data_IF_609229704809
#
_entry.id   IF_609229704809
#
_cell.length_a   1.000
_cell.length_b   1.000
_cell.length_c   1.000
_cell.angle_alpha   90.00
_cell.angle_beta   90.00
_cell.angle_gamma   90.00
#
_symmetry.space_group_name_H-M   'P 1'
#
loop_
_entity.id
_entity.type
_entity.pdbx_description
1 polymer ?
#
# COMPACT_ATOMS: atom_id res chain seq x y z
N UNK A 1 5.42 -17.99 -60.20
CA UNK A 1 4.35 -18.27 -59.53
C UNK A 1 5.10 -17.61 -58.17
N UNK A 2 4.01 -16.16 -58.19
CA UNK A 2 4.03 -15.28 -57.69
C UNK A 2 3.92 -15.54 -55.73
N UNK A 3 5.08 -15.44 -54.78
CA UNK A 3 4.30 -15.80 -53.24
C UNK A 3 3.61 -13.91 -53.19
N UNK A 4 2.29 -13.88 -52.37
CA UNK A 4 1.92 -12.62 -52.20
C UNK A 4 2.29 -12.27 -50.69
N UNK A 5 2.75 -11.11 -50.17
CA UNK A 5 3.31 -10.56 -48.90
C UNK A 5 1.58 -10.59 -48.53
N UNK A 6 1.68 -11.14 -47.40
CA UNK A 6 0.07 -10.85 -46.53
C UNK A 6 0.41 -9.54 -45.48
N UNK A 7 -0.29 -8.64 -45.71
CA UNK A 7 -0.50 -7.54 -44.78
C UNK A 7 -1.05 -8.06 -43.46
N UNK A 8 0.34 -7.58 -42.29
CA UNK A 8 -0.20 -7.01 -41.11
C UNK A 8 -0.95 -6.04 -40.56
N UNK A 9 -2.18 -6.12 -40.46
CA UNK A 9 -2.60 -4.88 -39.83
C UNK A 9 -2.88 -4.72 -38.48
N UNK A 10 -2.11 -3.24 -37.81
CA UNK A 10 -1.48 -3.34 -36.43
C UNK A 10 -2.77 -3.10 -35.80
N UNK A 11 -3.19 -3.63 -35.09
CA UNK A 11 -4.48 -3.46 -33.78
C UNK A 11 -4.50 -2.05 -33.55
N UNK A 12 -5.78 -1.41 -34.18
CA UNK A 12 -6.22 0.00 -33.96
C UNK A 12 -6.75 0.37 -32.45
N UNK A 13 -5.36 1.17 -31.68
CA UNK A 13 -6.00 1.08 -30.42
C UNK A 13 -7.43 2.06 -30.36
N UNK A 14 -8.28 0.59 -29.41
CA UNK A 14 -9.50 1.52 -29.12
C UNK A 14 -9.17 2.75 -28.22
N UNK A 15 -10.46 3.74 -28.89
CA UNK A 15 -10.56 5.12 -27.82
C UNK A 15 -10.94 4.91 -26.13
N UNK A 16 -10.01 5.27 -25.34
CA UNK A 16 -10.30 4.56 -24.23
C UNK A 16 -11.80 5.67 -23.61
N UNK A 17 -12.85 4.95 -22.61
CA UNK A 17 -13.66 4.47 -22.36
C UNK A 17 -13.86 6.47 -22.10
N UNK A 18 -15.01 7.40 -22.28
CA UNK A 18 -14.96 8.59 -22.01
C UNK A 18 -15.34 9.06 -20.60
N UNK A 19 -14.27 9.12 -19.92
CA UNK A 19 -14.42 9.21 -18.80
C UNK A 19 -15.51 10.21 -17.77
N UNK A 20 -16.55 9.55 -17.21
CA UNK A 20 -17.83 10.38 -17.10
C UNK A 20 -17.41 11.94 -16.03
N UNK A 21 -17.60 13.24 -16.29
CA UNK A 21 -17.65 14.05 -15.51
C UNK A 21 -18.02 13.74 -13.74
N UNK A 22 -17.91 14.42 -12.94
CA UNK A 22 -18.76 14.28 -11.61
C UNK A 22 -19.95 15.29 -12.09
N UNK A 23 -21.02 14.66 -11.86
CA UNK A 23 -22.41 15.02 -11.52
C UNK A 23 -22.81 15.89 -10.53
N UNK A 24 -22.95 17.16 -11.11
CA UNK A 24 -23.89 17.74 -9.73
C UNK A 24 -24.79 17.49 -9.18
N UNK A 25 -25.18 17.14 -8.28
CA UNK A 25 -26.92 17.30 -7.81
C UNK A 25 -27.23 17.92 -6.83
N UNK A 26 -28.58 18.93 -7.18
CA UNK A 26 -28.98 19.85 -6.28
C UNK A 26 -30.18 18.61 -5.63
N UNK A 27 -29.36 19.06 -4.43
CA UNK A 27 -30.35 18.39 -3.29
C UNK A 27 -31.20 19.41 -1.94
N UNK A 28 -31.77 20.09 -3.19
CA UNK A 28 -32.74 21.16 -2.24
C UNK A 28 -31.98 22.40 -1.65
N UNK A 29 -30.99 23.29 -2.00
CA UNK A 29 -30.07 24.61 -2.09
C UNK A 29 -28.97 24.42 -1.65
N UNK A 30 -28.01 23.47 -1.62
CA UNK A 30 -26.89 23.11 -1.57
C UNK A 30 -25.99 22.62 -2.62
N UNK A 31 -25.27 22.75 -3.74
CA UNK A 31 -25.10 22.38 -5.14
C UNK A 31 -23.71 21.17 -4.14
N UNK A 32 -23.46 19.98 -4.48
CA UNK A 32 -22.98 19.14 -4.07
C UNK A 32 -22.93 17.84 -5.37
N UNK A 33 -20.97 17.83 -5.71
CA UNK A 33 -20.70 16.98 -6.28
C UNK A 33 -20.71 15.66 -5.63
N UNK A 34 -21.49 14.54 -6.99
CA UNK A 34 -21.34 13.65 -6.90
C UNK A 34 -20.18 12.63 -7.03
N UNK A 35 -19.30 12.11 -6.15
CA UNK A 35 -18.10 11.09 -6.23
C UNK A 35 -18.41 9.79 -6.12
N UNK A 36 -17.63 8.77 -6.99
CA UNK A 36 -17.74 7.45 -6.30
C UNK A 36 -16.23 7.14 -5.50
N UNK A 37 -16.36 6.40 -4.51
CA UNK A 37 -15.47 6.18 -3.64
C UNK A 37 -14.83 4.60 -3.39
N UNK A 38 -13.65 3.87 -3.72
CA UNK A 38 -13.28 2.80 -4.02
C UNK A 38 -12.32 2.82 -2.67
N UNK A 39 -12.87 1.83 -1.47
CA UNK A 39 -11.77 1.72 -0.48
C UNK A 39 -12.10 -0.05 -0.04
N UNK A 40 -10.95 -0.68 0.67
CA UNK A 40 -11.16 -1.61 1.46
C UNK A 40 -11.93 -1.23 2.75
N UNK A 41 -12.40 -2.63 3.35
CA UNK A 41 -13.38 -2.84 4.27
C UNK A 41 -12.82 -2.10 5.79
N UNK A 42 -12.88 -1.47 6.39
CA UNK A 42 -11.58 -0.56 6.99
C UNK A 42 -12.55 -0.42 8.67
N UNK A 43 -12.81 -1.02 9.51
CA UNK A 43 -13.43 -0.34 10.89
C UNK A 43 -13.29 1.20 10.69
N UNK A 44 -12.30 1.82 10.72
CA UNK A 44 -12.17 3.30 10.89
C UNK A 44 -12.52 4.32 9.32
N UNK A 45 -12.91 3.63 8.35
CA UNK A 45 -14.12 3.71 7.00
C UNK A 45 -15.40 4.03 7.45
N UNK A 46 -15.82 3.03 8.01
CA UNK A 46 -17.30 2.08 8.35
C UNK A 46 -18.25 3.07 8.43
N UNK A 47 -17.99 4.24 9.20
CA UNK A 47 -19.40 5.47 9.31
C UNK A 47 -19.13 5.98 8.10
N UNK A 48 -18.27 6.22 7.24
CA UNK A 48 -18.37 6.65 5.86
C UNK A 48 -18.92 5.96 4.60
N UNK A 49 -18.59 4.63 5.22
CA UNK A 49 -19.68 4.00 4.01
C UNK A 49 -21.03 3.63 4.38
N UNK A 50 -21.51 3.76 6.13
CA UNK A 50 -22.74 4.08 6.70
C UNK A 50 -23.55 5.36 6.26
N UNK A 51 -23.15 6.51 6.01
CA UNK A 51 -23.22 7.91 5.50
C UNK A 51 -23.51 8.51 6.84
N UNK A 52 -22.73 7.89 7.70
CA UNK A 52 -22.91 8.80 9.14
C UNK A 52 -21.82 10.27 9.35
N UNK A 53 -20.43 10.00 8.62
CA UNK A 53 -19.52 10.59 8.92
C UNK A 53 -19.80 10.72 6.78
N UNK A 54 -19.77 12.48 6.56
CA UNK A 54 -19.87 13.10 5.59
C UNK A 54 -19.08 13.88 5.17
N UNK A 55 -18.81 14.86 4.26
CA UNK A 55 -17.86 15.54 3.70
C UNK A 55 -18.65 16.64 2.91
N UNK A 56 -18.88 18.10 3.39
CA UNK A 56 -18.92 19.23 3.32
C UNK A 56 -19.54 19.07 1.41
N UNK A 57 -20.50 19.29 0.71
CA UNK A 57 -20.30 19.81 -0.56
C UNK A 57 -19.97 18.56 -1.12
N UNK A 58 -20.13 17.50 -0.26
CA UNK A 58 -19.86 15.89 -1.42
C UNK A 58 -20.95 14.99 -0.63
N UNK A 59 -21.86 14.64 -1.73
CA UNK A 59 -22.19 13.28 -2.08
C UNK A 59 -21.35 11.99 -2.57
N UNK A 60 -21.47 11.49 -1.76
CA UNK A 60 -20.74 9.53 -2.31
C UNK A 60 -21.08 8.66 -2.12
N UNK A 61 -21.05 7.45 -3.51
CA UNK A 61 -21.81 6.24 -3.37
C UNK A 61 -20.41 5.40 -2.92
N UNK A 62 -19.90 4.90 -2.22
CA UNK A 62 -18.98 4.27 -1.24
C UNK A 62 -18.61 2.82 -1.71
N UNK A 63 -17.91 2.34 -2.43
CA UNK A 63 -17.56 0.92 -2.48
C UNK A 63 -16.72 0.38 -2.46
N UNK A 64 -17.39 -0.77 -1.07
CA UNK A 64 -16.53 -1.39 -0.11
C UNK A 64 -15.80 -2.25 -0.66
N UNK A 65 -14.59 -3.06 -1.22
CA UNK A 65 -13.78 -4.17 -1.09
C UNK A 65 -12.80 -4.94 -0.22
N UNK A 66 -12.89 -6.78 -0.39
CA UNK A 66 -12.67 -7.23 0.05
C UNK A 66 -10.73 -7.19 0.47
N UNK A 67 -10.22 -6.82 -1.11
CA UNK A 67 -8.91 -6.73 -1.16
C UNK A 67 -8.56 -5.01 -2.21
N UNK A 68 -7.60 -4.94 -1.82
CA UNK A 68 -6.71 -3.81 -2.68
C UNK A 68 -6.09 -3.94 -4.19
N UNK A 69 -5.77 -5.66 -4.09
CA UNK A 69 -5.59 -5.77 -5.35
C UNK A 69 -6.56 -5.56 -6.66
N UNK A 70 -8.16 -5.80 -6.28
CA UNK A 70 -8.89 -5.49 -7.32
C UNK A 70 -9.20 -3.94 -7.41
N UNK A 71 -8.92 -2.86 -6.34
CA UNK A 71 -9.13 -1.32 -6.44
C UNK A 71 -8.20 -1.19 -7.61
N UNK A 72 -6.59 -1.94 -7.30
CA UNK A 72 -5.74 -1.18 -7.37
C UNK A 72 -5.63 -1.25 -9.11
N UNK A 73 -6.17 -2.86 -9.12
CA UNK A 73 -6.04 -2.78 -10.78
C UNK A 73 -7.19 -2.41 -11.52
N UNK A 74 -8.29 -1.99 -11.01
CA UNK A 74 -9.15 -1.46 -11.72
C UNK A 74 -8.62 0.13 -12.04
N UNK A 75 -8.88 0.42 -10.99
CA UNK A 75 -8.35 1.97 -11.36
C UNK A 75 -7.36 2.46 -11.63
N UNK A 76 -6.32 1.63 -11.58
CA UNK A 76 -5.11 2.04 -12.35
C UNK A 76 -5.58 2.05 -14.02
N UNK A 77 -6.08 1.02 -14.44
CA UNK A 77 -5.79 0.52 -16.04
C UNK A 77 -7.40 1.30 -16.57
N UNK A 78 -8.61 1.55 -15.80
CA UNK A 78 -9.80 1.97 -16.39
C UNK A 78 -10.04 3.70 -15.69
N UNK A 79 -9.17 3.97 -14.15
CA UNK A 79 -9.83 4.86 -13.47
C UNK A 79 -11.33 5.43 -13.32
N UNK A 80 -11.77 3.90 -12.62
CA UNK A 80 -13.49 3.66 -12.71
C UNK A 80 -13.98 4.33 -11.69
N UNK A 81 -13.30 5.18 -10.89
CA UNK A 81 -13.51 5.79 -9.72
C UNK A 81 -13.28 7.24 -9.45
N UNK A 82 -14.01 8.08 -8.77
CA UNK A 82 -13.28 9.26 -8.86
C UNK A 82 -12.57 9.09 -7.51
N UNK A 83 -12.83 8.72 -6.32
CA UNK A 83 -11.71 8.79 -5.40
C UNK A 83 -11.70 7.24 -5.03
N UNK A 84 -10.50 6.79 -4.76
CA UNK A 84 -9.71 5.54 -4.75
C UNK A 84 -8.76 5.25 -3.68
N UNK A 85 -8.64 4.26 -2.89
CA UNK A 85 -7.51 3.61 -2.23
C UNK A 85 -6.57 3.29 -2.85
N UNK A 86 -5.19 3.91 -3.18
CA UNK A 86 -4.06 2.97 -3.87
C UNK A 86 -2.99 2.52 -3.14
N UNK A 87 -2.37 1.49 -3.98
CA UNK A 87 -1.28 0.85 -3.25
C UNK A 87 -0.14 2.13 -3.38
N UNK A 88 1.05 2.64 -2.05
CA UNK A 88 1.90 3.56 -2.22
C UNK A 88 2.85 3.34 -2.94
N UNK A 89 3.57 1.77 -3.15
CA UNK A 89 4.49 1.67 -4.41
C UNK A 89 4.08 2.62 -6.03
N UNK A 90 3.16 1.45 -5.76
CA UNK A 90 2.13 1.59 -7.45
C UNK A 90 2.22 3.16 -7.42
N UNK A 91 1.05 4.35 -6.53
CA UNK A 91 1.19 5.48 -6.40
C UNK A 91 2.39 6.47 -6.83
N UNK A 92 3.64 5.82 -6.00
CA UNK A 92 5.08 6.66 -6.00
C UNK A 92 5.65 6.24 -7.61
N UNK A 93 5.71 4.86 -7.89
CA UNK A 93 6.01 4.75 -9.33
C UNK A 93 5.99 5.59 -10.41
N UNK A 94 4.33 5.67 -10.63
CA UNK A 94 3.49 6.40 -11.54
C UNK A 94 4.15 7.77 -11.66
N UNK A 95 4.05 8.23 -10.26
CA UNK A 95 4.14 9.80 -10.32
C UNK A 95 5.34 10.06 -10.47
N UNK A 96 6.52 9.03 -9.91
CA UNK A 96 7.88 9.42 -10.66
C UNK A 96 8.62 9.51 -12.01
N UNK A 97 7.33 8.75 -12.90
CA UNK A 97 7.54 8.91 -13.95
C UNK A 97 6.67 9.89 -14.93
N UNK A 98 5.88 10.50 -14.06
CA UNK A 98 5.32 11.76 -15.03
C UNK A 98 3.69 11.58 -15.14
N UNK A 99 3.38 10.01 -14.93
CA UNK A 99 2.13 9.63 -15.57
C UNK A 99 1.11 9.43 -14.66
N UNK A 100 1.22 9.17 -13.70
CA UNK A 100 -0.07 9.24 -12.54
C UNK A 100 -0.98 9.73 -13.11
N UNK A 101 -2.32 9.34 -13.04
CA UNK A 101 -3.54 9.93 -13.09
C UNK A 101 -4.46 10.53 -12.25
N UNK A 102 -3.79 10.26 -11.31
CA UNK A 102 -4.67 10.67 -9.83
C UNK A 102 -3.33 11.79 -9.29
N UNK A 103 -3.86 12.04 -8.16
CA UNK A 103 -3.24 13.04 -6.89
C UNK A 103 -3.60 12.37 -5.74
N UNK A 104 -2.65 12.41 -4.85
CA UNK A 104 -2.60 11.73 -3.45
C UNK A 104 -3.28 12.92 -2.40
N UNK A 105 -4.30 12.30 -1.28
CA UNK A 105 -4.41 13.06 -0.52
C UNK A 105 -3.52 12.70 0.48
N UNK A 106 -3.13 12.98 1.88
CA UNK A 106 -2.35 12.37 3.08
C UNK A 106 -3.08 11.87 3.79
N UNK A 107 -4.57 11.36 3.36
CA UNK A 107 -5.02 10.07 4.60
C UNK A 107 -4.75 8.24 3.94
N UNK A 108 -4.16 7.96 4.81
CA UNK A 108 -3.38 6.56 4.87
C UNK A 108 -4.45 5.08 5.21
N UNK A 109 -5.65 4.70 5.14
CA UNK A 109 -6.38 3.98 5.13
C UNK A 109 -5.82 2.44 5.89
N UNK A 110 -4.42 2.04 4.96
CA UNK A 110 -3.57 1.12 5.91
C UNK A 110 -2.33 1.63 6.05
N UNK A 111 -1.99 1.10 7.39
CA UNK A 111 -0.28 1.06 7.65
C UNK A 111 0.01 -0.13 8.41
N UNK A 112 0.83 -0.75 8.35
CA UNK A 112 0.97 -2.31 8.72
C UNK A 112 3.04 -2.10 8.62
N UNK A 113 3.35 -2.39 10.14
CA UNK A 113 4.53 -3.01 10.10
C UNK A 113 4.82 -4.17 9.46
N UNK A 114 6.34 -4.37 8.93
CA UNK A 114 6.19 -5.67 8.36
C UNK A 114 7.53 -6.63 8.49
N UNK A 115 7.94 -6.62 9.62
CA UNK A 115 8.66 -7.67 10.19
C UNK A 115 8.54 -8.87 10.69
N UNK A 116 6.84 -9.16 10.41
CA UNK A 116 6.00 -10.18 10.42
C UNK A 116 5.86 -10.87 8.66
N UNK A 117 6.50 -10.27 7.46
CA UNK A 117 6.01 -10.45 6.32
C UNK A 117 7.52 -10.99 5.96
N UNK A 118 8.33 -11.41 7.06
CA UNK A 118 9.36 -12.58 6.34
C UNK A 118 9.65 -13.97 6.78
N UNK A 119 9.34 -14.88 5.86
CA UNK A 119 9.13 -16.12 6.26
C UNK A 119 10.09 -16.75 5.54
N UNK A 120 10.89 -17.95 6.60
CA UNK A 120 11.99 -18.30 6.19
C UNK A 120 11.66 -20.41 6.18
N UNK A 121 12.47 -21.27 5.85
CA UNK A 121 12.03 -22.41 5.82
C UNK A 121 12.86 -22.90 6.99
N UNK A 122 11.83 -23.52 7.77
CA UNK A 122 12.96 -24.01 9.52
C UNK A 122 14.18 -24.52 9.59
N UNK A 123 14.32 -25.66 7.90
CA UNK A 123 15.89 -26.43 7.97
C UNK A 123 16.72 -25.46 7.12
N UNK A 124 16.41 -23.97 6.58
CA UNK A 124 17.21 -23.09 6.01
C UNK A 124 18.26 -22.69 6.94
N UNK A 125 18.22 -22.67 8.09
CA UNK A 125 19.62 -22.33 8.96
C UNK A 125 19.56 -20.71 9.12
N UNK A 126 18.50 -20.05 8.67
CA UNK A 126 18.43 -18.52 8.79
C UNK A 126 17.69 -17.87 9.86
N UNK A 127 18.67 -17.07 10.90
CA UNK A 127 17.85 -16.89 12.01
C UNK A 127 18.22 -15.25 12.61
N UNK A 128 18.71 -14.53 11.53
CA UNK A 128 19.18 -13.10 11.63
C UNK A 128 18.63 -12.69 9.48
N UNK A 129 18.46 -11.06 10.05
CA UNK A 129 18.47 -10.57 8.77
C UNK A 129 19.40 -11.23 7.61
N UNK A 130 21.07 -10.85 8.43
CA UNK A 130 21.99 -11.08 7.59
C UNK A 130 22.76 -12.40 7.20
N UNK A 131 21.95 -13.47 7.50
CA UNK A 131 21.53 -14.67 6.66
C UNK A 131 20.63 -15.11 5.95
N UNK A 132 20.14 -13.89 5.57
CA UNK A 132 19.24 -14.01 3.98
C UNK A 132 20.56 -13.58 2.98
N UNK A 133 21.63 -13.30 3.03
CA UNK A 133 22.66 -12.77 2.02
C UNK A 133 23.31 -14.41 1.45
N UNK A 134 23.52 -14.33 0.37
CA UNK A 134 23.76 -15.45 -0.46
C UNK A 134 22.42 -16.31 -0.46
N UNK A 135 21.59 -16.51 -0.16
CA UNK A 135 20.06 -17.28 0.01
C UNK A 135 19.11 -16.56 -1.38
N UNK A 136 18.40 -17.36 -1.90
CA UNK A 136 17.11 -17.40 -2.76
C UNK A 136 15.70 -16.69 -1.84
N UNK A 137 15.36 -15.81 -2.08
CA UNK A 137 14.13 -14.70 -1.63
C UNK A 137 13.56 -14.71 -2.71
N UNK A 138 12.26 -15.39 -2.20
CA UNK A 138 11.08 -15.11 -3.08
C UNK A 138 10.14 -13.56 -2.51
N UNK A 139 9.64 -12.94 -3.56
CA UNK A 139 8.76 -11.94 -3.55
C UNK A 139 7.71 -11.37 -4.14
N UNK A 140 6.48 -11.25 -4.05
CA UNK A 140 5.28 -11.48 -5.16
C UNK A 140 4.99 -10.31 -6.19
N UNK A 141 5.69 -9.38 -5.82
CA UNK A 141 6.25 -8.13 -7.14
C UNK A 141 7.68 -7.52 -6.04
N UNK A 142 8.59 -6.60 -7.21
CA UNK A 142 9.58 -5.92 -6.51
C UNK A 142 8.48 -4.75 -5.97
N UNK A 143 7.90 -3.79 -6.89
CA UNK A 143 7.25 -2.86 -6.26
C UNK A 143 6.00 -3.02 -5.15
N UNK A 144 5.90 -3.90 -4.84
CA UNK A 144 5.27 -3.80 -3.48
C UNK A 144 5.30 -3.33 -2.15
N UNK A 145 4.41 -2.79 -1.91
CA UNK A 145 4.28 -1.78 -0.81
C UNK A 145 5.64 -1.94 -0.10
N UNK A 146 4.52 -3.21 0.52
CA UNK A 146 5.08 -4.17 2.14
C UNK A 146 6.63 -4.64 2.01
N UNK A 147 7.15 -4.79 0.36
CA UNK A 147 8.04 -5.54 0.11
C UNK A 147 9.27 -4.84 0.30
N UNK A 148 8.90 -2.93 -0.36
CA UNK A 148 9.73 -1.89 -0.37
C UNK A 148 10.39 -1.48 1.08
N UNK A 149 9.29 -1.55 2.02
CA UNK A 149 9.43 -1.00 3.35
C UNK A 149 10.34 -2.25 3.81
N UNK A 150 10.22 -3.61 3.42
CA UNK A 150 11.12 -4.52 3.94
C UNK A 150 12.44 -4.89 3.78
N UNK A 151 12.53 -4.42 2.11
CA UNK A 151 14.23 -4.10 1.90
C UNK A 151 14.86 -2.79 2.59
N UNK A 152 13.81 -2.03 2.73
CA UNK A 152 14.53 -1.01 2.82
C UNK A 152 14.92 -0.84 4.70
N UNK A 153 14.51 -1.40 5.66
CA UNK A 153 15.04 -1.54 6.88
C UNK A 153 15.87 -2.97 6.78
N UNK A 154 15.89 -3.74 6.10
CA UNK A 154 16.94 -4.75 5.86
C UNK A 154 18.58 -4.41 5.67
N UNK A 155 18.19 -3.19 4.58
CA UNK A 155 19.55 -2.65 4.46
C UNK A 155 19.60 -1.49 5.22
N UNK A 156 19.07 -0.64 5.66
CA UNK A 156 19.41 0.54 7.00
C UNK A 156 19.53 -0.14 8.31
N UNK A 157 18.44 -0.46 8.49
CA UNK A 157 18.72 -1.21 9.82
C UNK A 157 19.74 -2.62 10.39
N UNK A 158 19.68 -2.91 9.59
CA UNK A 158 19.91 -4.66 9.50
C UNK A 158 21.61 -4.99 8.87
N UNK A 159 21.69 -4.01 7.78
CA UNK A 159 22.82 -4.04 7.40
C UNK A 159 23.20 -5.08 5.68
N UNK A 160 21.85 -5.48 5.62
CA UNK A 160 22.31 -6.57 4.51
C UNK A 160 21.87 -6.19 3.14
N UNK A 161 23.14 -6.45 2.25
CA UNK A 161 23.48 -6.27 0.80
C UNK A 161 22.61 -7.04 0.32
N UNK A 162 21.55 -6.46 -0.51
CA UNK A 162 20.30 -6.86 -1.17
C UNK A 162 20.68 -6.90 -2.61
N UNK A 163 22.10 -7.05 -2.70
CA UNK A 163 22.56 -7.44 -4.21
C UNK A 163 23.28 -8.77 -3.84
N UNK A 164 23.51 -9.25 -2.57
CA UNK A 164 24.17 -10.64 -2.73
C UNK A 164 22.71 -11.79 -2.56
N UNK A 165 21.25 -11.36 -2.61
CA UNK A 165 20.41 -12.13 -2.73
C UNK A 165 19.91 -12.40 -3.93
N UNK A 166 19.14 -13.40 -3.90
CA UNK A 166 18.58 -14.08 -5.19
C UNK A 166 17.11 -14.05 -5.24
N UNK A 167 16.82 -13.06 -6.04
CA UNK A 167 15.49 -12.46 -5.61
C UNK A 167 14.04 -13.63 -7.10
N UNK A 168 13.36 -13.92 -6.65
CA UNK A 168 12.73 -14.73 -7.26
C UNK A 168 11.38 -14.38 -7.26
N UNK A 169 10.81 -13.72 -8.28
CA UNK A 169 8.96 -13.10 -8.14
C UNK A 169 8.18 -14.33 -9.02
N UNK A 170 7.14 -14.84 -7.79
CA UNK A 170 6.27 -15.45 -8.34
C UNK A 170 4.74 -14.84 -7.39
N UNK A 171 3.22 -15.67 -8.05
CA UNK A 171 2.73 -15.48 -6.66
C UNK A 171 2.68 -15.94 -5.43
N UNK A 172 2.22 -15.36 -4.37
CA UNK A 172 2.34 -16.14 -3.13
C UNK A 172 2.41 -17.74 -3.41
N UNK A 173 0.59 -18.01 -3.47
CA UNK A 173 -0.10 -19.36 -3.81
C UNK A 173 -0.22 -19.98 -4.61
N UNK A 174 -0.92 -18.65 -5.84
CA UNK A 174 -0.88 -19.13 -7.13
C UNK A 174 0.78 -18.82 -8.10
N UNK A 175 0.61 -19.21 -9.14
CA UNK A 175 1.43 -18.72 -10.39
C UNK A 175 0.47 -18.06 -11.09
N UNK A 176 1.43 -17.05 -11.75
CA UNK A 176 1.27 -16.15 -12.98
C UNK A 176 1.17 -14.77 -12.72
N UNK A 177 1.85 -14.35 -10.99
CA UNK A 177 1.53 -12.76 -10.97
C UNK A 177 3.09 -12.34 -11.46
N UNK A 178 2.88 -10.77 -12.27
CA UNK A 178 4.07 -10.37 -13.03
C UNK A 178 3.63 -9.00 -12.10
N UNK A 179 5.01 -8.40 -12.47
CA UNK A 179 5.21 -7.07 -11.78
C UNK A 179 4.21 -6.12 -12.07
N UNK A 180 3.95 -5.21 -11.57
CA UNK A 180 3.31 -4.45 -12.59
C UNK A 180 3.36 -2.88 -12.76
N UNK A 181 4.41 -2.40 -12.45
CA UNK A 181 5.29 -1.51 -12.76
C UNK A 181 6.55 -1.23 -13.63
N UNK A 182 6.94 -0.51 -14.23
CA UNK A 182 8.19 -0.53 -15.44
C UNK A 182 9.51 -0.12 -14.15
N UNK A 183 10.31 -1.35 -13.88
CA UNK A 183 11.45 -0.90 -13.00
C UNK A 183 12.85 -0.51 -13.24
N UNK A 184 13.42 0.45 -12.36
CA UNK A 184 15.11 0.37 -13.36
C UNK A 184 15.94 -0.04 -11.97
N UNK A 185 16.09 -1.20 -11.73
CA UNK A 185 16.88 -2.15 -10.97
C UNK A 185 18.13 -1.68 -10.38
N UNK A 186 18.91 -1.42 -9.67
CA UNK A 186 20.23 -0.87 -9.28
C UNK A 186 20.94 -1.82 -10.04
N UNK A 187 22.21 -1.84 -9.79
CA UNK A 187 23.50 -2.47 -10.51
C UNK A 187 23.35 -3.90 -9.66
N UNK A 188 23.68 -4.99 -10.00
CA UNK A 188 24.05 -5.98 -9.26
C UNK A 188 22.78 -6.82 -8.03
N UNK A 189 21.51 -6.09 -8.45
CA UNK A 189 20.31 -6.85 -8.36
C UNK A 189 19.98 -8.30 -8.86
N UNK A 190 20.11 -8.90 -8.73
CA UNK A 190 19.80 -10.56 -9.82
C UNK A 190 18.35 -10.89 -8.96
N UNK A 191 17.76 -10.48 -10.11
CA UNK A 191 16.11 -10.30 -10.06
C UNK A 191 15.37 -11.57 -10.96
N UNK A 192 14.71 -12.42 -10.83
CA UNK A 192 13.93 -13.29 -11.89
C UNK A 192 12.59 -13.44 -11.55
N UNK A 193 11.60 -13.39 -12.51
CA UNK A 193 10.05 -13.35 -12.81
C UNK A 193 9.91 -15.24 -12.82
N UNK A 194 9.13 -15.61 -12.22
CA UNK A 194 8.96 -17.28 -12.21
C UNK A 194 7.26 -17.32 -12.77
N UNK A 195 6.90 -16.68 -13.37
CA UNK A 195 4.91 -17.20 -13.71
C UNK A 195 4.87 -18.54 -13.58
N UNK A 196 5.31 -19.16 -13.73
CA UNK A 196 5.06 -20.98 -14.33
C UNK A 196 4.93 -21.41 -12.64
N UNK A 197 5.46 -21.19 -11.20
CA UNK A 197 5.25 -21.34 -9.96
C UNK A 197 4.93 -20.47 -9.26
N UNK A 198 4.36 -21.13 -7.74
CA UNK A 198 4.13 -20.20 -6.98
C UNK A 198 5.23 -20.02 -5.68
N UNK A 199 5.56 -19.17 -4.90
CA UNK A 199 6.38 -18.78 -3.66
C UNK A 199 5.92 -20.07 -3.10
N UNK A 200 4.93 -20.34 -2.49
CA UNK A 200 4.34 -21.43 -1.54
C UNK A 200 4.79 -22.78 -1.84
N UNK A 201 5.02 -23.19 -3.17
CA UNK A 201 5.49 -24.12 -4.24
C UNK A 201 7.09 -24.38 -3.78
N UNK A 202 7.80 -23.24 -4.37
CA UNK A 202 9.05 -23.10 -4.27
C UNK A 202 9.89 -22.60 -2.52
N UNK A 203 9.42 -22.79 -1.65
CA UNK A 203 9.60 -22.94 -0.08
C UNK A 203 9.56 -24.60 0.00
N UNK A 204 8.44 -24.91 -0.10
CA UNK A 204 8.38 -26.48 -0.10
C UNK A 204 9.19 -27.16 -0.60
N UNK A 205 9.62 -27.24 -2.41
CA UNK A 205 10.81 -27.75 -3.04
C UNK A 205 12.35 -27.17 -2.39
N UNK A 206 12.45 -25.95 -1.41
CA UNK A 206 13.81 -25.42 -1.43
C UNK A 206 14.37 -24.61 -2.51
N UNK A 207 13.47 -23.70 -3.59
CA UNK A 207 14.06 -23.48 -4.41
C UNK A 207 14.09 -21.98 -4.17
N UNK A 208 13.92 -21.57 -2.90
CA UNK A 208 13.49 -20.29 -2.22
C UNK A 208 13.91 -20.61 -0.96
N UNK A 209 14.80 -19.95 0.04
CA UNK A 209 14.78 -20.12 1.33
C UNK A 209 13.70 -19.33 2.60
N UNK A 210 13.38 -18.52 1.55
CA UNK A 210 12.52 -17.29 2.13
C UNK A 210 11.43 -16.81 1.21
N UNK A 211 10.48 -16.16 1.88
CA UNK A 211 9.70 -15.00 1.22
C UNK A 211 9.34 -13.93 1.65
N UNK A 212 9.78 -12.67 1.34
CA UNK A 212 9.14 -11.71 1.58
C UNK A 212 7.42 -11.18 1.34
N UNK A 213 6.80 -11.05 1.89
CA UNK A 213 4.95 -10.92 1.31
C UNK A 213 4.19 -10.65 2.44
N UNK A 214 3.19 -9.62 2.03
CA UNK A 214 2.52 -9.31 2.93
C UNK A 214 1.26 -10.78 3.59
N UNK A 215 1.12 -11.60 2.92
CA UNK A 215 0.44 -12.44 2.89
C UNK A 215 1.00 -13.77 2.97
N UNK A 216 0.64 -14.67 4.39
CA UNK A 216 1.53 -15.67 4.65
C UNK A 216 1.56 -16.48 3.57
N UNK A 217 2.63 -17.42 2.73
CA UNK A 217 2.72 -18.45 2.41
C UNK A 217 2.13 -19.65 2.75
N UNK A 218 1.42 -20.59 1.84
CA UNK A 218 1.02 -22.05 2.23
C UNK A 218 1.61 -22.45 3.36
N UNK A 219 1.54 -23.55 4.18
CA UNK A 219 2.30 -23.93 5.04
C UNK A 219 2.85 -23.46 6.35
N UNK A 220 2.81 -22.09 6.05
CA UNK A 220 2.93 -21.53 7.57
C UNK A 220 1.57 -21.21 8.64
N UNK A 221 0.96 -21.75 8.23
CA UNK A 221 -0.27 -22.57 9.08
C UNK A 221 0.35 -23.51 9.88
N UNK A 222 -0.09 -23.29 11.48
CA UNK A 222 0.01 -24.57 12.13
C UNK A 222 1.11 -25.01 12.51
N UNK A 223 2.37 -24.46 12.79
CA UNK A 223 3.47 -24.48 13.50
C UNK A 223 4.48 -25.85 12.25
N UNK A 224 4.02 -25.08 11.45
CA UNK A 224 4.85 -26.15 9.79
C UNK A 224 6.11 -26.08 10.07
N UNK A 225 7.05 -26.20 8.38
CA UNK A 225 8.34 -26.20 7.89
C UNK A 225 8.45 -24.74 7.92
N UNK A 226 7.55 -23.87 7.63
CA UNK A 226 8.01 -22.15 7.68
C UNK A 226 7.31 -21.68 8.81
N UNK A 227 8.26 -21.05 8.98
CA UNK A 227 8.53 -19.88 10.32
C UNK A 227 8.11 -18.65 10.45
N UNK A 228 8.15 -17.52 10.74
CA UNK A 228 8.71 -16.24 10.67
C UNK A 228 10.22 -16.17 11.50
N UNK A 229 10.73 -15.28 10.19
CA UNK A 229 12.19 -14.86 10.72
C UNK A 229 12.26 -14.17 12.04
N UNK A 230 11.32 -13.17 12.35
CA UNK A 230 11.27 -12.58 13.19
C UNK A 230 9.57 -13.67 14.10
N UNK A 231 10.45 -14.49 15.45
CA UNK A 231 9.28 -14.92 16.03
C UNK A 231 8.35 -13.85 17.07
N UNK A 232 9.23 -12.72 17.56
CA UNK A 232 8.60 -11.63 18.31
C UNK A 232 8.41 -10.26 17.69
N UNK A 233 7.98 -10.71 16.53
CA UNK A 233 7.87 -9.44 15.30
C UNK A 233 7.62 -8.32 16.24
N UNK A 234 6.38 -7.98 17.04
CA UNK A 234 5.94 -6.80 17.68
C UNK A 234 7.02 -6.47 18.78
N UNK A 235 7.78 -7.04 19.37
CA UNK A 235 8.76 -6.52 19.88
C UNK A 235 9.74 -5.60 19.11
N UNK A 236 9.97 -6.33 17.81
CA UNK A 236 11.03 -5.70 16.67
C UNK A 236 10.43 -4.64 16.49
N UNK A 237 9.43 -4.59 15.58
CA UNK A 237 8.32 -3.71 15.42
C UNK A 237 8.57 -2.32 16.30
N UNK A 238 8.20 -2.44 17.84
CA UNK A 238 8.15 -0.94 18.40
C UNK A 238 9.66 -0.95 18.42
N UNK A 239 11.05 -1.22 18.81
CA UNK A 239 12.35 -0.77 18.25
C UNK A 239 12.31 0.01 17.11
N UNK A 240 11.69 -0.59 16.29
CA UNK A 240 12.06 -0.14 14.99
C UNK A 240 11.34 1.27 14.82
N UNK A 241 10.48 1.50 15.38
CA UNK A 241 9.20 2.92 15.28
C UNK A 241 9.91 3.70 16.28
N UNK A 242 10.32 3.52 17.95
CA UNK A 242 10.84 3.79 18.65
C UNK A 242 12.60 4.72 18.26
N UNK A 243 13.33 3.98 17.67
CA UNK A 243 14.21 3.96 16.90
C UNK A 243 14.41 4.79 15.47
N UNK A 244 13.33 4.63 14.99
CA UNK A 244 13.14 5.64 13.82
C UNK A 244 12.08 6.74 13.47
N UNK A 245 11.29 6.52 14.08
CA UNK A 245 9.64 7.22 13.69
C UNK A 245 8.72 6.27 12.27
N UNK A 246 9.38 5.66 11.95
CA UNK A 246 8.55 5.07 10.99
C UNK A 246 7.32 3.69 10.94
N UNK A 247 6.17 4.58 10.79
CA UNK A 247 4.73 3.29 10.77
C UNK A 247 4.77 3.07 9.30
N UNK A 248 5.08 2.21 8.37
CA UNK A 248 5.14 1.87 7.45
C UNK A 248 3.44 1.90 7.00
N UNK A 249 3.50 2.97 5.92
CA UNK A 249 2.07 3.54 5.08
C UNK A 249 2.09 2.52 4.04
N UNK A 250 1.02 1.68 3.82
CA UNK A 250 0.67 0.76 3.03
C UNK A 250 -0.27 1.26 1.71
N UNK A 251 -1.09 1.93 2.07
CA UNK A 251 -1.93 2.60 1.09
C UNK A 251 -1.89 4.35 1.29
N UNK A 252 -2.63 4.85 0.24
CA UNK A 252 -2.95 5.97 0.62
C UNK A 252 -4.78 6.47 0.07
N UNK A 253 -5.08 7.38 0.14
CA UNK A 253 -6.36 7.79 -0.63
C UNK A 253 -5.76 9.06 -1.97
N UNK A 254 -6.56 8.61 -2.93
CA UNK A 254 -6.29 9.33 -4.50
C UNK A 254 -7.64 9.95 -5.05
N UNK A 255 -7.28 10.75 -5.44
CA UNK A 255 -8.33 11.78 -6.43
C UNK A 255 -8.17 11.47 -8.27
N UNK A 256 -9.03 11.05 -8.78
CA UNK A 256 -8.55 11.35 -10.13
C UNK A 256 -8.40 12.51 -10.45
N UNK A 257 -7.15 12.66 -11.57
CA UNK A 257 -6.42 14.48 -11.81
C UNK A 257 -7.37 14.96 -11.93
N UNK A 258 -8.60 14.54 -13.33
CA UNK A 258 -9.44 14.96 -13.79
C UNK A 258 -10.42 16.39 -12.96
N UNK A 259 -10.94 15.33 -12.24
CA UNK A 259 -11.92 15.69 -10.77
C UNK A 259 -11.03 16.67 -9.55
N UNK A 260 -9.69 16.36 -9.76
CA UNK A 260 -8.85 17.18 -8.91
C UNK A 260 -9.38 18.42 -9.11
N UNK A 261 -8.36 18.65 -10.39
CA UNK A 261 -8.23 19.57 -10.80
C UNK A 261 -9.88 20.65 -11.37
N UNK A 262 -10.86 20.06 -11.55
CA UNK A 262 -12.50 20.26 -11.67
C UNK A 262 -12.44 21.32 -10.28
N UNK A 263 -12.24 20.22 -9.16
CA UNK A 263 -12.79 20.63 -7.85
C UNK A 263 -11.55 20.73 -6.77
N UNK A 264 -10.72 21.56 -6.64
CA UNK A 264 -9.39 21.14 -5.35
C UNK A 264 -9.83 21.23 -4.37
N UNK A 265 -10.86 22.35 -4.04
CA UNK A 265 -11.61 21.85 -2.72
C UNK A 265 -12.23 20.53 -1.70
N UNK A 266 -12.02 19.82 -3.06
CA UNK A 266 -12.79 18.28 -2.30
C UNK A 266 -11.65 17.77 -1.24
N UNK A 267 -10.46 18.25 -1.60
CA UNK A 267 -9.57 17.15 -1.71
C UNK A 267 -9.35 17.92 0.86
N UNK A 268 -9.54 18.60 0.89
CA UNK A 268 -9.73 19.10 2.23
C UNK A 268 -10.62 18.65 2.68
N UNK A 269 -12.01 18.46 2.08
CA UNK A 269 -13.78 17.84 2.87
C UNK A 269 -13.56 16.56 2.69
N UNK A 270 -12.75 16.06 2.19
CA UNK A 270 -12.33 14.37 2.39
C UNK A 270 -11.26 13.99 3.25
N UNK A 271 -10.36 14.55 2.99
CA UNK A 271 -9.47 14.56 4.30
C UNK A 271 -10.16 14.93 5.45
N UNK A 272 -11.03 16.00 5.87
CA UNK A 272 -11.50 15.71 6.95
C UNK A 272 -12.86 14.62 7.44
N UNK A 273 -13.25 14.05 6.42
CA UNK A 273 -14.39 13.49 6.98
C UNK A 273 -13.75 11.97 6.72
N UNK A 274 -12.66 11.84 6.17
CA UNK A 274 -11.59 10.50 6.59
C UNK A 274 -10.82 10.64 8.07
N UNK A 275 -10.36 11.57 8.63
CA UNK A 275 -10.00 11.94 9.84
C UNK A 275 -10.87 11.40 10.82
N UNK A 276 -12.22 12.16 10.79
CA UNK A 276 -13.56 12.41 11.78
C UNK A 276 -13.99 11.04 11.92
N UNK A 277 -13.96 10.05 10.49
CA UNK A 277 -14.43 8.75 10.70
C UNK A 277 -13.12 7.75 11.77
N UNK A 278 -11.90 7.71 11.35
CA UNK A 278 -10.91 7.50 12.26
C UNK A 278 -10.55 7.73 13.53
N UNK A 279 -11.12 9.37 13.81
CA UNK A 279 -11.26 9.46 14.86
C UNK A 279 -12.26 8.93 16.05
N UNK A 280 -13.38 9.16 15.20
CA UNK A 280 -14.53 8.24 16.25
C UNK A 280 -14.84 6.68 16.40
N UNK A 281 -13.57 6.20 15.08
CA UNK A 281 -13.22 4.65 15.05
C UNK A 281 -12.50 4.13 16.94
N UNK A 282 -11.70 4.93 16.93
CA UNK A 282 -10.45 5.02 18.21
C UNK A 282 -10.96 5.50 19.31
N UNK A 283 -11.99 6.17 19.41
CA UNK A 283 -13.32 6.91 20.42
C UNK A 283 -13.47 5.46 21.17
N UNK A 284 -14.73 4.84 20.33
CA UNK A 284 -15.38 3.29 19.84
C UNK A 284 -14.34 2.60 21.28
N UNK A 285 -13.23 2.35 20.37
CA UNK A 285 -12.00 1.30 20.92
C UNK A 285 -12.17 1.14 22.57
N UNK A 286 -11.59 3.10 22.85
CA UNK A 286 -11.23 3.19 24.02
C UNK A 286 -12.86 3.28 25.14
N UNK A 287 -13.91 2.48 24.67
CA UNK A 287 -15.09 2.78 25.26
C UNK A 287 -15.23 1.75 26.22
N UNK A 288 -15.26 2.03 27.74
CA UNK A 288 -14.88 0.44 28.52
C UNK A 288 -16.75 0.49 28.79
N UNK A 289 -17.61 0.82 28.40
CA UNK A 289 -19.22 0.79 28.49
C UNK A 289 -19.42 0.22 28.31
N UNK A 290 -19.28 -0.66 26.52
CA UNK A 290 -19.32 -1.68 26.06
C UNK A 290 -18.04 -2.68 25.13
N UNK A 291 -18.24 -3.47 24.91
CA UNK A 291 -17.05 -4.24 23.66
C UNK A 291 -17.44 -3.85 22.24
N UNK A 292 -17.61 -2.67 21.77
CA UNK A 292 -17.33 -2.11 20.55
C UNK A 292 -16.52 -3.38 19.52
N UNK A 293 -15.79 -3.99 19.64
CA UNK A 293 -15.19 -5.15 19.12
C UNK A 293 -14.59 -6.38 20.06
N UNK A 294 -15.44 -7.62 19.90
CA UNK A 294 -15.37 -8.64 20.38
C UNK A 294 -14.04 -9.42 20.72
N UNK A 295 -13.14 -8.49 20.97
CA UNK A 295 -11.53 -9.19 21.59
C UNK A 295 -11.75 -8.29 23.09
N UNK A 296 -11.03 -9.26 24.31
CA UNK A 296 -10.87 -9.13 25.47
C UNK A 296 -9.86 -7.95 25.43
N UNK A 297 -10.18 -6.78 26.72
CA UNK A 297 -9.16 -6.19 26.15
C UNK A 297 -8.85 -5.28 25.20
N UNK A 298 -9.86 -5.35 24.18
CA UNK A 298 -9.11 -4.09 23.17
C UNK A 298 -9.22 -2.43 23.46
N UNK A 299 -9.37 -1.93 24.84
CA UNK A 299 -9.48 -0.51 25.53
C UNK A 299 -8.05 -0.76 25.55
N UNK A 300 -7.83 -1.53 26.59
CA UNK A 300 -6.75 -1.33 27.28
C UNK A 300 -5.45 -1.84 26.15
N UNK A 301 -5.46 -2.11 25.14
CA UNK A 301 -4.78 -2.18 23.85
C UNK A 301 -4.75 -0.93 23.26
N UNK A 302 -5.85 -0.01 23.33
CA UNK A 302 -5.45 0.88 22.35
C UNK A 302 -5.33 2.03 23.49
N UNK A 303 -5.45 2.05 24.58
CA UNK A 303 -4.30 2.65 25.24
C UNK A 303 -2.87 2.46 25.58
N UNK A 304 -2.30 1.33 25.74
CA UNK A 304 -0.82 0.65 25.63
C UNK A 304 -0.27 1.29 24.03
N UNK A 305 -0.97 1.07 23.02
CA UNK A 305 -0.53 1.73 21.86
C UNK A 305 -0.40 2.98 21.89
N UNK A 306 -1.08 3.55 22.41
CA UNK A 306 -1.27 5.07 22.36
C UNK A 306 -0.68 5.49 23.12
N UNK A 307 0.32 4.92 24.42
CA UNK A 307 1.32 5.42 25.21
C UNK A 307 2.32 5.13 24.27
N UNK A 308 2.77 4.21 23.17
CA UNK A 308 3.62 4.32 22.32
C UNK A 308 4.01 4.72 21.32
N UNK A 309 2.72 5.00 20.77
CA UNK A 309 2.36 5.89 19.18
C UNK A 309 2.04 7.20 19.28
N UNK A 310 1.91 8.13 20.87
CA UNK A 310 1.29 9.21 20.96
C UNK A 310 -1.05 8.81 20.82
N UNK A 311 -1.21 10.22 21.22
CA UNK A 311 -2.37 10.46 20.95
C UNK A 311 -3.46 10.01 19.99
N UNK A 312 -3.03 10.08 18.53
CA UNK A 312 -3.02 9.82 17.39
C UNK A 312 -2.02 8.63 17.09
N UNK A 313 -2.83 6.90 17.16
CA UNK A 313 -1.34 6.22 17.05
C UNK A 313 -1.41 5.91 15.84
N UNK A 314 -2.47 6.10 14.64
CA UNK A 314 -2.51 5.98 12.93
C UNK A 314 -2.77 7.53 12.56
N UNK A 315 -1.36 8.07 12.43
CA UNK A 315 -1.58 9.48 11.82
C UNK A 315 -1.79 9.51 10.77
N UNK A 316 -3.01 10.63 10.09
CA UNK A 316 -3.67 11.36 8.73
C UNK A 316 -2.39 12.40 8.48
N UNK A 317 -2.41 12.72 7.71
CA UNK A 317 -1.62 14.21 7.53
C UNK A 317 0.07 14.06 6.84
N UNK A 318 0.55 15.16 6.28
CA UNK A 318 2.00 14.94 6.22
C UNK A 318 2.89 14.90 6.76
N UNK A 319 2.99 16.11 7.83
CA UNK A 319 4.03 16.35 9.20
C UNK A 319 4.02 15.76 9.87
N UNK A 320 2.72 14.67 10.37
CA UNK A 320 3.38 13.78 11.62
C UNK A 320 3.24 12.19 11.00
N UNK A 321 3.52 12.23 9.54
CA UNK A 321 3.82 11.11 8.74
C UNK A 321 5.42 11.52 8.18
N UNK A 322 5.72 12.08 7.97
CA UNK A 322 7.08 12.89 6.92
C UNK A 322 7.84 11.72 7.02
N UNK A 323 8.21 11.71 8.46
CA UNK A 323 9.52 10.39 8.75
C UNK A 323 9.36 9.02 7.53
N UNK A 324 8.05 8.78 8.04
CA UNK A 324 7.79 7.29 7.11
C UNK A 324 7.68 7.50 5.79
N UNK A 325 7.01 8.79 5.36
CA UNK A 325 7.33 9.01 3.50
C UNK A 325 8.35 9.53 3.10
N UNK A 326 9.47 10.35 3.61
CA UNK A 326 11.08 10.49 3.58
C UNK A 326 11.45 8.94 3.36
N UNK A 327 11.47 8.35 4.55
CA UNK A 327 11.84 7.22 4.01
C UNK A 327 11.47 5.92 2.69
N UNK A 328 10.56 6.11 2.57
CA UNK A 328 9.68 5.57 1.96
C UNK A 328 10.19 6.36 0.09
N UNK A 329 10.30 7.65 0.25
CA UNK A 329 10.49 7.87 -1.15
C UNK A 329 12.26 7.54 -1.79
N UNK A 330 12.90 7.59 -0.45
CA UNK A 330 14.28 7.01 -0.23
C UNK A 330 14.32 5.25 -0.68
N UNK A 331 13.70 4.19 -0.30
CA UNK A 331 13.54 3.10 -0.21
C UNK A 331 13.74 2.50 -1.55
N UNK A 332 12.19 3.45 -2.03
CA UNK A 332 11.78 3.28 -3.59
C UNK A 332 12.79 3.70 -4.60
N UNK A 333 13.54 4.67 -4.03
CA UNK A 333 14.27 5.05 -4.87
C UNK A 333 15.60 4.14 -5.10
N UNK A 334 16.10 3.67 -4.12
CA UNK A 334 17.57 2.94 -3.95
C UNK A 334 17.00 1.51 -4.02
N UNK A 335 15.92 0.81 -4.69
CA UNK A 335 15.29 0.18 -4.56
C UNK A 335 15.17 -0.21 -6.19
N UNK A 336 15.22 0.98 -7.11
CA UNK A 336 14.50 1.20 -8.51
C UNK A 336 13.20 1.23 -8.99
N UNK A 337 12.44 1.41 -8.21
CA UNK A 337 11.13 1.24 -7.96
C UNK A 337 10.64 2.68 -8.84
N UNK A 338 11.12 4.30 -8.27
CA UNK A 338 11.18 5.41 -8.98
C UNK A 338 12.31 5.48 -9.98
N UNK A 339 11.56 6.18 -10.95
CA UNK A 339 12.71 7.01 -11.78
C UNK A 339 13.46 7.63 -12.02
N UNK A 340 13.30 8.62 -10.50
CA UNK A 340 13.77 9.02 -10.23
C UNK A 340 13.81 9.81 -8.77
N UNK A 341 14.82 10.53 -8.12
CA UNK A 341 14.51 10.66 -6.49
C UNK A 341 12.81 11.39 -6.58
N UNK A 342 12.46 10.95 -5.08
CA UNK A 342 11.29 11.88 -5.16
C UNK A 342 11.07 12.41 -3.70
N UNK A 343 10.25 13.67 -3.46
CA UNK A 343 10.48 14.21 -2.24
C UNK A 343 8.93 14.24 -1.47
N UNK A 344 8.28 14.75 -0.86
CA UNK A 344 7.03 14.57 -0.30
C UNK A 344 6.23 15.82 -1.05
N UNK A 345 7.42 16.84 -1.57
CA UNK A 345 6.35 17.79 -2.61
C UNK A 345 6.12 17.37 -3.69
N UNK A 346 6.79 16.03 -4.44
CA UNK A 346 6.64 15.57 -5.79
C UNK A 346 5.07 14.40 -5.35
N UNK A 347 5.36 14.12 -4.62
CA UNK A 347 3.71 13.33 -4.39
C UNK A 347 2.26 13.89 -4.13
N UNK A 348 2.57 15.46 -3.42
CA UNK A 348 1.53 15.98 -2.72
C UNK A 348 1.18 17.58 -3.33
N UNK A 349 0.25 17.76 -4.05
CA UNK A 349 0.10 18.89 -4.75
C UNK A 349 -0.07 20.24 -3.80
N UNK A 350 0.44 21.41 -3.70
CA UNK A 350 0.33 22.38 -2.90
C UNK A 350 -0.53 22.05 -2.25
N UNK A 351 -1.68 22.33 -2.96
CA UNK A 351 -3.46 22.58 -2.24
C UNK A 351 -3.38 21.24 -0.69
N UNK A 352 -3.03 20.36 -1.07
CA UNK A 352 -3.27 19.19 0.16
C UNK A 352 -1.86 19.71 1.06
N UNK A 353 -0.81 19.84 0.82
CA UNK A 353 0.00 19.80 1.77
C UNK A 353 -0.25 20.81 3.39
N UNK A 354 -1.49 21.74 2.78
CA UNK A 354 -1.52 22.20 4.50
C UNK A 354 -2.82 21.58 5.03
N UNK A 355 -3.16 20.29 4.49
CA UNK A 355 -4.56 20.00 5.27
C UNK A 355 -4.28 19.45 6.44
N UNK A 356 -2.92 18.79 7.00
CA UNK A 356 -2.49 18.57 8.30
C UNK A 356 -2.65 19.62 9.62
N UNK A 357 -2.99 20.63 9.20
CA UNK A 357 -2.19 22.17 10.51
C UNK A 357 -3.43 22.64 10.40
N UNK A 358 -4.78 21.91 10.65
CA UNK A 358 -6.47 22.46 10.96
C UNK A 358 -6.87 21.52 12.17
#
# INVERSE_FOLDING_TARGET
>A
MTARAGHVQKPTHGLAPELRSPTIVDTGGVASVHLTLAVCDYEHVREIAQGLVRADGITLTPLIFPSIEEITFRFTKSLEWDVSELSFGKYISLTSQGIAPMVAIPVFPSRVHRHSAIYVRGEAGIRTAKDLEGRAVGIPEWAQTAGIYVRGFLAEEEGVDLAKIRWLQAGVNEPGRAEKVELKLPAGIRYQPRPDTSLSAMLASGEVDAVISARAPAGFAGGGEVVRLYPNYRAAEERFFRKTGIFPIMHLMTIRRTVFEQHPWIAMNLFKMFDEAKRRCFNRLRDFTCARIPLPWAAAMADEIAAGYGPDPYPYGIEQSRATIEAFCRYAHDQGVTHRRMTVDDLFPPEVRALARV
#
